data_IF_970089282473
#
_entry.id   IF_970089282473
#
_cell.length_a   1.000
_cell.length_b   1.000
_cell.length_c   1.000
_cell.angle_alpha   90.00
_cell.angle_beta   90.00
_cell.angle_gamma   90.00
#
_symmetry.space_group_name_H-M   'P 1'
#
loop_
_entity.id
_entity.type
_entity.pdbx_description
1 polymer ?
#
# COMPACT_ATOMS: atom_id res chain seq x y z
N UNK A 1 7.76 -7.40 7.64
CA UNK A 1 5.88 -7.61 6.85
C UNK A 1 5.30 -6.08 7.07
N UNK A 2 5.58 -4.99 8.81
CA UNK A 2 4.90 -4.01 8.25
C UNK A 2 5.51 -2.91 7.47
N UNK A 3 6.44 -2.89 7.13
CA UNK A 3 7.24 -1.45 6.65
C UNK A 3 6.76 -2.34 5.39
N UNK A 4 6.62 -3.11 4.33
CA UNK A 4 6.47 -3.25 3.10
C UNK A 4 4.82 -3.01 2.87
N UNK A 5 4.01 -3.12 3.93
CA UNK A 5 2.04 -2.83 4.02
C UNK A 5 2.08 -1.37 3.65
N UNK A 6 2.73 -0.44 4.92
CA UNK A 6 2.80 1.16 4.62
C UNK A 6 3.93 1.73 4.06
N UNK A 7 4.91 0.87 3.19
CA UNK A 7 5.46 1.46 1.73
C UNK A 7 4.51 1.37 0.67
N UNK A 8 3.60 0.49 0.25
CA UNK A 8 2.78 0.55 -0.67
C UNK A 8 0.91 0.84 -0.16
N UNK A 9 1.13 1.47 0.94
CA UNK A 9 -0.16 2.60 1.60
C UNK A 9 -1.07 3.22 -0.31
N UNK A 10 -0.13 3.79 -0.80
CA UNK A 10 -1.12 4.73 -1.73
C UNK A 10 -2.12 3.40 -2.78
N UNK A 11 -1.46 1.99 -2.57
CA UNK A 11 -1.76 1.38 -3.82
C UNK A 11 -2.95 0.66 -2.79
N UNK A 12 -2.95 0.42 -1.91
CA UNK A 12 -4.16 0.17 -1.12
C UNK A 12 -5.13 0.95 -0.94
N UNK A 13 -4.92 2.18 -0.98
CA UNK A 13 -5.91 3.10 -0.64
C UNK A 13 -6.51 3.43 -2.21
N UNK A 14 -6.06 3.25 -3.32
CA UNK A 14 -6.38 3.48 -4.56
C UNK A 14 -7.38 2.33 -4.96
N UNK A 15 -6.71 1.03 -4.29
CA UNK A 15 -7.74 0.04 -5.18
C UNK A 15 -9.08 -0.31 -3.83
N UNK A 16 -8.70 -0.03 -2.46
CA UNK A 16 -9.92 -0.49 -1.68
C UNK A 16 -10.69 1.04 -1.31
N UNK A 17 -9.93 1.93 -1.78
CA UNK A 17 -10.93 3.46 -1.51
C UNK A 17 -10.80 3.69 0.10
N UNK A 18 -9.90 3.39 0.78
CA UNK A 18 -9.74 3.67 2.11
C UNK A 18 -8.55 4.53 2.45
N UNK A 19 -8.25 5.39 3.19
CA UNK A 19 -7.17 6.02 3.86
C UNK A 19 -6.42 5.36 4.51
N UNK A 20 -5.26 4.44 4.36
CA UNK A 20 -4.92 3.73 5.27
C UNK A 20 -3.72 4.15 6.21
N UNK A 21 -3.26 5.36 5.60
CA UNK A 21 -2.23 6.00 6.55
C UNK A 21 -2.55 7.78 6.04
N UNK A 22 -3.20 8.18 7.30
CA UNK A 22 -3.91 9.45 6.85
C UNK A 22 -3.11 10.95 7.85
N UNK A 23 -2.51 11.41 7.06
CA UNK A 23 -1.99 12.90 7.39
C UNK A 23 -2.47 13.54 8.35
N UNK A 24 -3.55 13.41 8.20
CA UNK A 24 -4.40 14.26 9.47
C UNK A 24 -3.94 13.99 11.27
N UNK A 25 -4.73 12.16 10.37
CA UNK A 25 -4.62 11.69 12.19
C UNK A 25 -3.14 10.69 12.69
N UNK A 26 -2.13 10.88 11.73
CA UNK A 26 -1.00 10.56 11.96
C UNK A 26 0.18 11.18 11.26
N UNK A 27 0.44 11.98 11.35
CA UNK A 27 1.09 13.13 10.91
C UNK A 27 2.79 12.74 10.70
N UNK A 28 3.09 12.01 12.14
CA UNK A 28 4.42 11.70 11.98
C UNK A 28 5.10 10.06 11.18
N UNK A 29 3.88 9.44 10.92
CA UNK A 29 3.64 8.24 10.23
C UNK A 29 3.41 8.56 8.92
N UNK A 30 3.12 9.08 8.62
CA UNK A 30 2.96 10.12 7.09
C UNK A 30 4.10 10.02 6.36
N UNK A 31 4.84 10.90 7.11
CA UNK A 31 6.57 11.53 7.52
C UNK A 31 7.11 10.85 7.29
N UNK A 32 7.26 9.52 7.82
CA UNK A 32 8.38 8.42 7.94
C UNK A 32 7.88 7.57 6.57
N UNK A 33 7.20 7.35 6.48
CA UNK A 33 6.36 6.57 5.69
C UNK A 33 7.01 7.15 3.86
N UNK A 34 6.94 8.18 3.94
CA UNK A 34 7.20 9.18 2.73
C UNK A 34 8.73 9.22 2.68
N UNK A 35 9.78 9.13 3.82
CA UNK A 35 10.99 8.83 3.96
C UNK A 35 11.44 7.95 3.80
N UNK A 36 10.79 6.90 4.65
CA UNK A 36 11.34 5.49 4.20
C UNK A 36 11.34 5.01 2.59
N UNK A 37 10.07 5.52 1.76
CA UNK A 37 10.35 5.22 0.42
C UNK A 37 11.24 6.08 -0.56
N UNK A 38 11.43 7.01 -0.40
CA UNK A 38 12.66 7.89 -0.96
C UNK A 38 14.32 6.83 -0.58
N UNK A 39 14.20 6.36 0.06
CA UNK A 39 15.56 5.27 0.64
C UNK A 39 15.39 4.80 -0.63
N UNK A 40 17.43 4.56 -0.86
CA UNK A 40 17.64 3.50 -2.30
C UNK A 40 17.22 2.12 -2.20
N UNK A 41 17.61 1.89 -0.85
CA UNK A 41 17.20 0.46 -0.96
C UNK A 41 15.63 0.39 -0.92
N UNK A 42 14.73 1.08 -0.49
CA UNK A 42 13.37 0.69 -0.74
C UNK A 42 12.72 0.93 -2.21
N UNK A 43 13.62 1.60 -2.84
CA UNK A 43 13.23 1.33 -4.18
C UNK A 43 13.49 -0.02 -5.16
N UNK A 44 14.24 -0.67 -4.17
CA UNK A 44 15.05 -2.15 -4.94
C UNK A 44 13.56 -3.03 -4.37
N UNK A 45 13.49 -2.94 -3.34
CA UNK A 45 12.47 -3.82 -2.12
C UNK A 45 11.71 -3.66 -2.52
N UNK A 46 10.47 -2.11 -2.85
CA UNK A 46 8.93 -2.13 -2.63
C UNK A 46 9.01 -2.51 -4.29
N UNK A 47 7.62 -3.16 -4.85
CA UNK A 47 7.87 -3.70 -5.60
C UNK A 47 7.11 -2.53 -6.56
N UNK A 48 7.18 -2.46 -7.86
CA UNK A 48 6.59 -1.55 -8.58
C UNK A 48 4.84 -0.87 -8.06
N UNK A 49 4.57 0.22 -8.24
CA UNK A 49 3.10 0.47 -7.29
C UNK A 49 2.13 -0.22 -8.41
N UNK A 50 2.67 -0.19 -9.84
CA UNK A 50 1.18 -0.80 -11.08
C UNK A 50 0.96 -2.25 -10.48
N UNK A 51 2.63 -3.26 -10.04
CA UNK A 51 2.33 -4.50 -10.05
C UNK A 51 1.58 -4.81 -8.40
N UNK A 52 1.81 -3.84 -7.75
CA UNK A 52 0.35 -4.00 -6.38
C UNK A 52 -0.63 -3.77 -6.37
N UNK A 53 -1.26 -2.79 -7.27
CA UNK A 53 -2.33 -2.28 -7.87
C UNK A 53 -2.84 -3.63 -8.38
N UNK A 54 -2.10 -4.25 -9.51
CA UNK A 54 -2.62 -5.48 -9.88
C UNK A 54 -3.30 -6.88 -9.08
N UNK A 55 -2.31 -7.19 -7.69
CA UNK A 55 -2.14 -8.04 -7.19
C UNK A 55 -3.28 -7.38 -6.12
N UNK A 56 -3.93 -6.61 -5.75
CA UNK A 56 -5.00 -6.07 -4.84
C UNK A 56 -5.91 -6.14 -5.81
N UNK A 57 -6.09 -5.46 -7.03
CA UNK A 57 -7.07 -6.14 -7.52
C UNK A 57 -7.71 -7.54 -7.88
N UNK A 58 -7.07 -8.27 -8.28
CA UNK A 58 -6.84 -9.97 -8.32
C UNK A 58 -7.36 -10.65 -6.79
N UNK A 59 -6.78 -9.82 -5.29
CA UNK A 59 -7.43 -10.35 -4.63
C UNK A 59 -8.66 -9.89 -4.13
N UNK A 60 -8.79 -8.70 -4.43
CA UNK A 60 -10.09 -8.32 -4.68
C UNK A 60 -11.27 -9.16 -4.98
N UNK A 61 -10.69 -9.36 -6.75
CA UNK A 61 -11.86 -10.31 -7.43
C UNK A 61 -11.91 -11.31 -6.99
N UNK A 62 -10.84 -12.23 -6.70
CA UNK A 62 -11.19 -13.15 -5.95
C UNK A 62 -11.69 -13.77 -4.48
N UNK A 63 -11.20 -12.59 -3.88
CA UNK A 63 -11.71 -12.69 -2.55
C UNK A 63 -13.41 -12.28 -1.62
N UNK A 64 -13.82 -11.77 -3.08
CA UNK A 64 -15.78 -11.19 -3.37
C UNK A 64 -16.33 -12.63 -3.99
N UNK A 65 -15.64 -13.46 -4.31
CA UNK A 65 -16.58 -14.49 -5.24
C UNK A 65 -17.18 -15.19 -4.04
N UNK A 66 -18.59 -15.50 -3.85
CA UNK A 66 -19.26 -15.89 -2.90
C UNK A 66 -18.78 -16.98 -3.06
N UNK A 67 -18.28 -18.10 -2.31
CA UNK A 67 -18.64 -19.13 -1.96
C UNK A 67 -20.18 -20.06 -2.06
N UNK A 68 -20.28 -20.80 -3.04
CA UNK A 68 -21.28 -21.24 -3.60
C UNK A 68 -21.99 -22.22 -2.54
#
# INVERSE_FOLDING_TARGET
MVSAVLATHKANEEVLGVKMVDPEKFPLMFSWVQQLNELPPMKEVVPPHEKVVDLLRFVRKNGLNPSS
#
